data_IF_781139877060
#
_entry.id   IF_781139877060
#
_cell.length_a   1.000
_cell.length_b   1.000
_cell.length_c   1.000
_cell.angle_alpha   90.00
_cell.angle_beta   90.00
_cell.angle_gamma   90.00
#
_symmetry.space_group_name_H-M   'P 1'
#
loop_
_entity.id
_entity.type
_entity.pdbx_description
1 polymer ?
#
# COMPACT_ATOMS: atom_id res chain seq x y z
N UNK A 1 -7.49 -38.95 24.90
CA UNK A 1 -8.33 -37.32 24.36
C UNK A 1 -6.93 -36.75 23.70
N UNK A 2 -7.76 -37.06 22.27
CA UNK A 2 -6.79 -36.16 21.09
C UNK A 2 -7.38 -35.48 20.85
N UNK A 3 -6.24 -33.81 21.38
CA UNK A 3 -6.81 -32.53 20.74
C UNK A 3 -6.31 -32.36 19.34
N UNK A 4 -7.70 -32.05 18.77
CA UNK A 4 -7.30 -32.02 16.93
C UNK A 4 -6.72 -30.73 16.84
N UNK A 5 -5.59 -30.26 16.47
CA UNK A 5 -5.16 -28.86 15.90
C UNK A 5 -5.66 -29.25 14.59
N UNK A 6 -6.78 -27.95 13.84
CA UNK A 6 -6.98 -27.51 12.59
C UNK A 6 -5.74 -27.07 11.91
N UNK A 7 -5.45 -28.57 10.99
CA UNK A 7 -3.99 -28.16 10.19
C UNK A 7 -4.25 -27.70 8.43
N UNK A 8 -5.35 -27.07 8.57
CA UNK A 8 -5.86 -26.35 7.54
C UNK A 8 -6.20 -25.31 7.32
N UNK A 9 -4.90 -24.12 7.41
CA UNK A 9 -5.23 -22.60 7.27
C UNK A 9 -5.55 -23.09 5.34
N UNK A 10 -7.33 -22.10 5.53
CA UNK A 10 -7.74 -21.97 3.84
C UNK A 10 -6.61 -21.74 2.64
N UNK A 11 -5.81 -22.90 2.02
CA UNK A 11 -5.45 -21.95 0.22
C UNK A 11 -6.02 -21.63 -0.19
N UNK A 12 -6.38 -20.04 0.07
CA UNK A 12 -6.96 -19.23 -0.75
C UNK A 12 -7.08 -19.34 -2.13
N UNK A 13 -8.01 -19.86 -2.64
CA UNK A 13 -8.17 -20.21 -4.00
C UNK A 13 -8.15 -19.02 -5.02
N UNK A 14 -6.85 -18.95 -6.34
CA UNK A 14 -6.52 -17.21 -7.00
C UNK A 14 -8.25 -17.14 -7.43
N UNK A 15 -9.21 -18.01 -7.73
CA UNK A 15 -10.55 -17.55 -7.91
C UNK A 15 -11.00 -16.65 -6.65
N UNK A 16 -11.08 -16.68 -5.53
CA UNK A 16 -11.88 -16.10 -4.03
C UNK A 16 -10.89 -14.97 -4.19
N UNK A 17 -9.43 -15.04 -4.22
CA UNK A 17 -8.92 -13.59 -4.04
C UNK A 17 -9.33 -12.72 -5.00
N UNK A 18 -9.51 -13.17 -6.23
CA UNK A 18 -10.05 -12.47 -7.25
C UNK A 18 -11.26 -11.86 -6.99
N UNK A 19 -12.28 -12.48 -6.76
CA UNK A 19 -13.66 -12.62 -6.62
C UNK A 19 -14.16 -11.27 -4.94
N UNK A 20 -12.73 -11.22 -3.99
CA UNK A 20 -12.74 -10.87 -3.31
C UNK A 20 -12.31 -9.11 -3.73
N UNK A 21 -11.04 -8.97 -4.30
CA UNK A 21 -9.99 -7.89 -4.71
C UNK A 21 -11.49 -7.06 -5.59
N UNK A 22 -12.02 -7.62 -6.52
CA UNK A 22 -13.34 -6.87 -7.37
C UNK A 22 -14.14 -6.07 -5.99
N UNK A 23 -14.66 -6.91 -5.06
CA UNK A 23 -15.45 -6.65 -4.59
C UNK A 23 -14.99 -5.58 -3.48
N UNK A 24 -13.89 -5.53 -3.14
CA UNK A 24 -13.47 -4.32 -2.42
C UNK A 24 -12.97 -2.86 -3.20
N UNK A 25 -12.82 -2.99 -4.51
CA UNK A 25 -12.46 -2.43 -5.27
C UNK A 25 -13.58 -1.27 -5.41
N UNK A 26 -14.90 -2.50 -5.89
CA UNK A 26 -16.13 -1.89 -5.97
C UNK A 26 -16.69 -0.98 -4.80
N UNK A 27 -16.69 -1.41 -3.37
CA UNK A 27 -17.14 -0.52 -2.21
C UNK A 27 -15.61 0.44 -2.23
N UNK A 28 -14.64 0.51 -2.42
CA UNK A 28 -13.68 1.90 -2.69
C UNK A 28 -13.92 2.69 -3.24
N UNK A 29 -14.50 2.43 -4.63
CA UNK A 29 -15.33 3.35 -5.66
C UNK A 29 -16.84 3.70 -5.19
N UNK A 30 -17.63 2.89 -4.34
CA UNK A 30 -18.68 3.94 -3.45
C UNK A 30 -18.51 4.46 -2.80
N UNK A 31 -17.15 4.72 -1.99
CA UNK A 31 -16.73 5.40 -0.92
C UNK A 31 -16.13 6.61 -1.04
N UNK A 32 -15.07 6.58 -2.96
CA UNK A 32 -14.25 7.71 -3.06
C UNK A 32 -15.62 8.93 -3.42
N UNK A 33 -16.56 8.94 -3.58
CA UNK A 33 -17.26 10.64 -3.83
C UNK A 33 -17.64 11.31 -2.45
N UNK A 34 -17.73 9.96 -1.30
CA UNK A 34 -17.77 10.86 0.18
C UNK A 34 -16.36 11.54 0.11
N UNK A 35 -15.54 11.16 0.15
CA UNK A 35 -13.44 11.54 0.10
C UNK A 35 -13.76 12.88 -0.72
N UNK A 36 -14.51 12.76 -2.03
CA UNK A 36 -14.35 13.60 -3.09
C UNK A 36 -14.83 15.42 -2.44
N UNK A 37 -15.85 15.11 -1.64
CA UNK A 37 -16.69 15.99 -1.16
C UNK A 37 -16.16 16.44 0.40
N UNK A 38 -15.32 15.64 0.68
CA UNK A 38 -14.69 16.09 2.24
C UNK A 38 -15.82 15.10 3.39
N UNK A 39 -16.42 14.32 3.02
CA UNK A 39 -17.38 14.13 3.89
C UNK A 39 -16.23 12.60 4.76
N UNK A 40 -16.17 13.10 6.25
CA UNK A 40 -15.81 11.66 6.59
C UNK A 40 -16.82 10.56 6.68
N UNK A 41 -15.69 9.53 6.53
CA UNK A 41 -16.50 7.92 6.44
C UNK A 41 -16.52 7.08 7.81
N UNK A 42 -18.06 7.36 8.49
CA UNK A 42 -18.50 7.09 9.59
C UNK A 42 -18.94 5.42 9.27
N UNK A 43 -18.35 4.55 10.81
CA UNK A 43 -18.68 2.95 10.52
C UNK A 43 -19.88 2.48 9.93
N UNK A 44 -20.79 2.79 10.38
CA UNK A 44 -22.29 2.90 9.22
C UNK A 44 -22.16 3.20 7.78
N UNK A 45 -21.50 4.47 7.84
CA UNK A 45 -21.37 3.86 6.26
C UNK A 45 -20.40 3.19 5.53
N UNK A 46 -19.35 2.89 6.12
CA UNK A 46 -18.46 1.75 5.62
C UNK A 46 -19.20 0.55 5.47
N UNK A 47 -19.62 -0.03 6.63
CA UNK A 47 -20.22 -1.31 6.65
C UNK A 47 -21.19 -1.58 5.69
N UNK A 48 -22.12 -0.32 5.79
CA UNK A 48 -23.41 -0.71 5.01
C UNK A 48 -22.32 -0.58 3.32
N UNK A 49 -21.58 0.21 2.69
CA UNK A 49 -21.20 -0.17 1.15
C UNK A 49 -20.11 -1.32 1.42
N UNK A 50 -20.02 -2.23 2.36
CA UNK A 50 -18.98 -2.95 2.62
C UNK A 50 -20.11 -4.23 2.15
N UNK A 51 -21.24 -3.62 3.01
CA UNK A 51 -22.44 -5.26 2.93
C UNK A 51 -23.16 -5.46 1.75
N UNK A 52 -23.42 -4.57 0.83
CA UNK A 52 -23.88 -3.91 -0.39
C UNK A 52 -23.12 -4.76 -1.66
N UNK A 53 -21.49 -4.50 -1.12
CA UNK A 53 -20.31 -4.94 -2.59
C UNK A 53 -20.03 -6.38 -2.31
N UNK A 54 -20.18 -6.93 -1.00
CA UNK A 54 -19.75 -8.14 -0.61
C UNK A 54 -20.96 -9.13 -0.72
N UNK A 55 -22.25 -8.76 -0.90
CA UNK A 55 -23.73 -9.08 -0.85
C UNK A 55 -23.74 -10.09 0.40
N UNK A 56 -23.22 -10.08 1.61
CA UNK A 56 -23.27 -9.92 3.16
C UNK A 56 -22.85 -9.52 4.28
N UNK A 57 -23.81 -9.84 5.32
CA UNK A 57 -23.14 -8.86 6.34
C UNK A 57 -21.69 -9.35 6.86
N UNK A 58 -20.58 -8.34 7.54
CA UNK A 58 -19.39 -9.19 8.70
C UNK A 58 -20.28 -10.07 9.62
N UNK A 59 -21.13 -10.42 10.11
CA UNK A 59 -21.04 -11.51 11.06
C UNK A 59 -21.96 -12.49 9.93
N UNK A 60 -22.37 -12.54 8.87
CA UNK A 60 -22.27 -13.53 8.47
C UNK A 60 -20.73 -14.25 7.77
N UNK A 61 -19.84 -13.66 7.97
CA UNK A 61 -18.67 -13.93 7.74
C UNK A 61 -18.20 -13.29 5.93
N UNK A 62 -19.12 -12.82 5.30
CA UNK A 62 -19.27 -12.28 4.12
C UNK A 62 -17.77 -11.13 3.32
N UNK A 63 -17.11 -10.62 4.81
CA UNK A 63 -16.00 -9.58 4.70
C UNK A 63 -16.02 -9.45 6.38
N UNK A 64 -14.25 -8.96 6.22
CA UNK A 64 -13.95 -8.56 8.11
C UNK A 64 -13.48 -6.80 7.55
N UNK A 65 -13.41 -6.54 8.81
CA UNK A 65 -13.11 -4.88 9.04
C UNK A 65 -11.85 -4.79 8.21
N UNK A 66 -10.55 -6.02 8.08
CA UNK A 66 -9.41 -5.81 7.26
C UNK A 66 -10.07 -5.38 5.81
N UNK A 67 -10.94 -6.27 5.36
CA UNK A 67 -11.33 -5.71 3.66
C UNK A 67 -12.10 -4.64 3.85
N UNK A 68 -12.55 -3.91 4.73
CA UNK A 68 -12.85 -2.58 4.82
C UNK A 68 -12.19 -1.55 5.21
N UNK A 69 -11.21 -1.72 5.74
CA UNK A 69 -9.81 -0.72 5.73
C UNK A 69 -9.49 -0.90 4.24
N UNK A 70 -8.71 -2.04 3.92
CA UNK A 70 -8.28 -2.42 2.30
C UNK A 70 -9.24 -1.49 1.34
N UNK A 71 -10.36 -1.35 1.71
CA UNK A 71 -11.11 -0.69 0.46
C UNK A 71 -11.24 0.90 0.91
N UNK A 72 -11.27 1.17 2.04
CA UNK A 72 -10.78 2.84 2.37
C UNK A 72 -9.16 3.31 1.73
N UNK A 73 -8.13 2.63 1.84
CA UNK A 73 -6.89 2.79 1.54
C UNK A 73 -7.37 2.94 -0.32
N UNK A 74 -7.89 1.63 -1.09
CA UNK A 74 -8.15 2.27 -1.99
C UNK A 74 -9.03 2.91 -2.32
N UNK A 75 -9.73 3.47 -1.22
CA UNK A 75 -10.71 4.91 -1.84
C UNK A 75 -9.91 6.10 -1.66
N UNK A 76 -8.58 6.15 -0.89
CA UNK A 76 -7.52 7.03 -0.67
C UNK A 76 -6.98 7.14 -1.77
N UNK A 77 -6.27 6.26 -2.46
CA UNK A 77 -5.44 5.61 -3.20
C UNK A 77 -6.44 6.84 -4.86
N UNK A 78 -7.98 6.18 -4.99
CA UNK A 78 -8.49 7.50 -6.05
C UNK A 78 -8.77 8.25 -6.13
N UNK A 79 -9.03 8.65 -4.89
CA UNK A 79 -8.97 10.48 -4.47
C UNK A 79 -7.87 11.27 -4.55
N UNK A 80 -6.43 10.43 -4.71
CA UNK A 80 -5.13 10.72 -4.68
C UNK A 80 -4.88 10.91 -5.91
N UNK A 81 -5.42 10.04 -6.61
CA UNK A 81 -5.15 10.10 -8.14
C UNK A 81 -6.13 11.35 -8.98
N UNK A 82 -7.22 11.82 -8.19
CA UNK A 82 -8.04 12.95 -8.56
C UNK A 82 -6.81 14.20 -8.21
N UNK A 83 -6.26 14.39 -6.92
CA UNK A 83 -5.62 15.54 -6.54
C UNK A 83 -3.86 15.54 -7.09
N UNK A 84 -4.04 14.36 -8.32
CA UNK A 84 -2.36 14.86 -9.25
C UNK A 84 -1.80 15.90 -8.96
N UNK A 85 -2.52 16.54 -9.92
CA UNK A 85 -2.07 18.07 -10.20
C UNK A 85 -1.76 18.96 -8.84
N UNK A 86 -2.43 18.51 -7.59
CA UNK A 86 -1.57 19.47 -6.52
C UNK A 86 -0.50 18.75 -5.87
N UNK A 87 -0.62 17.37 -5.74
CA UNK A 87 0.35 16.44 -5.45
C UNK A 87 1.70 16.52 -6.09
N UNK A 88 1.40 16.98 -7.39
CA UNK A 88 2.59 17.47 -8.77
C UNK A 88 3.66 18.29 -7.90
N UNK A 89 2.99 19.26 -7.06
CA UNK A 89 3.81 20.26 -6.40
C UNK A 89 4.83 20.08 -4.91
N UNK A 90 4.80 18.71 -4.92
CA UNK A 90 5.31 18.02 -3.92
C UNK A 90 6.73 18.64 -3.79
N UNK A 91 7.34 18.96 -4.52
CA UNK A 91 8.56 19.74 -4.48
C UNK A 91 8.68 21.23 -3.86
N UNK A 92 7.88 21.81 -4.94
CA UNK A 92 7.24 23.44 -4.48
C UNK A 92 7.10 23.74 -3.44
N UNK A 93 5.88 22.76 -2.34
CA UNK A 93 5.18 23.08 -1.50
C UNK A 93 5.04 21.76 -0.45
N UNK A 94 6.16 21.54 -0.12
CA UNK A 94 6.40 20.08 0.40
C UNK A 94 5.47 19.67 1.53
N UNK A 95 5.24 20.95 2.54
CA UNK A 95 4.16 21.67 3.95
C UNK A 95 2.86 21.41 3.89
N UNK A 96 2.50 21.95 2.31
CA UNK A 96 1.17 22.41 1.96
C UNK A 96 0.56 20.98 1.43
N UNK A 97 1.30 20.35 0.61
CA UNK A 97 0.89 18.77 0.23
C UNK A 97 0.92 17.86 1.39
N UNK A 98 1.79 17.89 2.29
CA UNK A 98 1.40 17.30 3.35
C UNK A 98 0.54 17.38 4.49
N UNK A 99 0.28 18.68 4.92
CA UNK A 99 -1.00 18.97 5.05
C UNK A 99 -2.25 18.82 4.78
N UNK A 100 -2.19 18.64 3.45
CA UNK A 100 -3.69 18.50 2.17
C UNK A 100 -3.74 16.61 2.14
N UNK A 101 -2.82 15.93 2.45
CA UNK A 101 -2.41 14.48 2.69
C UNK A 101 -3.33 13.96 3.97
N UNK A 102 -2.41 14.83 4.64
CA UNK A 102 -3.22 14.34 6.17
C UNK A 102 -4.49 14.79 6.04
N UNK A 103 -5.03 16.13 5.72
CA UNK A 103 -6.60 16.23 5.87
C UNK A 103 -7.73 15.26 5.34
N UNK A 104 -6.76 14.86 4.26
CA UNK A 104 -7.92 13.76 3.58
C UNK A 104 -7.87 12.62 4.01
N UNK A 105 -7.09 11.82 5.27
CA UNK A 105 -6.49 10.33 5.77
C UNK A 105 -7.69 11.01 6.61
N UNK A 106 -7.46 11.95 7.34
CA UNK A 106 -8.43 12.32 8.66
C UNK A 106 -9.80 12.12 8.29
N UNK A 107 -10.47 12.08 6.97
CA UNK A 107 -11.78 11.67 6.98
C UNK A 107 -12.37 9.94 6.79
N UNK A 108 -10.83 9.02 6.87
CA UNK A 108 -11.09 8.07 7.18
C UNK A 108 -11.47 7.36 8.28
N UNK A 109 -11.91 5.89 8.23
CA UNK A 109 -11.63 5.64 9.95
C UNK A 109 -10.59 5.44 10.42
N UNK A 110 -10.20 5.52 11.64
CA UNK A 110 -8.95 5.21 12.33
C UNK A 110 -8.38 3.81 12.32
N UNK A 111 -7.55 3.01 12.45
CA UNK A 111 -7.19 1.23 12.70
C UNK A 111 -7.27 0.74 13.68
N UNK A 112 -8.60 1.31 14.69
CA UNK A 112 -8.53 0.96 15.63
C UNK A 112 -8.47 -0.46 16.52
N UNK A 113 -7.80 -1.30 15.34
CA UNK A 113 -7.94 -2.91 15.69
C UNK A 113 -6.68 -3.38 15.16
N UNK A 114 -5.30 -3.55 15.21
CA UNK A 114 -4.61 -4.31 15.09
C UNK A 114 -5.42 -5.88 14.31
N UNK A 115 -5.51 -6.21 13.58
CA UNK A 115 -5.92 -8.16 13.19
C UNK A 115 -4.24 -8.77 13.31
N UNK A 116 -4.31 -10.03 13.56
CA UNK A 116 -3.25 -10.59 13.93
C UNK A 116 -2.71 -10.87 12.61
N UNK A 117 -3.02 -11.29 11.48
CA UNK A 117 -2.59 -11.04 10.19
C UNK A 117 -1.87 -10.04 9.71
N UNK A 118 -2.48 -8.70 10.39
CA UNK A 118 -1.30 -7.65 10.09
C UNK A 118 -0.58 -7.84 10.67
N UNK A 119 0.18 -8.64 12.18
CA UNK A 119 0.76 -8.53 12.97
C UNK A 119 1.65 -9.47 12.40
N UNK A 120 1.45 -10.76 11.89
CA UNK A 120 2.33 -11.84 10.92
C UNK A 120 2.45 -11.44 10.03
N UNK A 121 2.24 -10.11 9.53
CA UNK A 121 2.51 -9.66 8.38
C UNK A 121 3.21 -8.48 8.00
N UNK A 122 3.62 -8.00 8.68
CA UNK A 122 4.13 -6.71 9.13
C UNK A 122 3.78 -5.61 8.74
N UNK A 123 2.12 -5.95 8.00
CA UNK A 123 1.37 -4.97 7.19
C UNK A 123 1.04 -3.45 7.42
N UNK A 124 1.54 -2.58 7.61
CA UNK A 124 1.33 -1.38 7.85
C UNK A 124 1.31 -0.54 6.96
N UNK A 125 0.14 -0.01 7.10
CA UNK A 125 -0.73 1.08 6.10
C UNK A 125 0.36 2.18 5.71
N UNK A 126 0.98 2.33 5.05
CA UNK A 126 1.55 4.18 4.99
C UNK A 126 0.95 5.19 4.78
N UNK A 127 0.93 6.33 5.94
CA UNK A 127 -0.07 7.25 5.79
C UNK A 127 0.24 8.02 4.37
N UNK A 128 -0.70 8.66 3.86
CA UNK A 128 -0.05 9.99 2.56
C UNK A 128 0.57 10.40 2.81
N UNK A 129 0.28 11.53 4.10
CA UNK A 129 1.26 12.06 4.55
C UNK A 129 2.97 12.04 4.41
N UNK A 130 3.19 10.34 5.39
CA UNK A 130 4.38 9.94 5.57
C UNK A 130 4.66 9.61 4.54
N UNK A 131 4.04 9.21 3.08
CA UNK A 131 4.26 8.68 1.40
C UNK A 131 5.18 9.94 0.98
N UNK A 132 4.32 11.01 1.14
CA UNK A 132 4.96 12.47 0.36
C UNK A 132 6.30 12.71 1.05
N UNK A 133 6.54 12.29 2.55
CA UNK A 133 8.10 12.56 3.06
C UNK A 133 9.03 11.66 2.19
N UNK A 134 8.52 10.29 1.94
CA UNK A 134 9.58 9.12 1.40
C UNK A 134 9.75 9.70 0.04
N UNK A 135 8.45 9.86 -0.57
CA UNK A 135 8.49 10.33 -2.11
C UNK A 135 9.86 11.54 -2.39
N UNK A 136 9.23 13.14 -1.36
CA UNK A 136 10.55 13.98 -1.51
C UNK A 136 11.95 13.08 -1.15
N UNK A 137 12.07 12.36 -0.14
CA UNK A 137 13.20 12.34 0.41
C UNK A 137 13.93 11.44 -1.12
N UNK A 138 13.47 10.33 -1.65
CA UNK A 138 14.00 9.60 -3.07
C UNK A 138 14.63 10.56 -3.93
N UNK A 139 13.87 12.17 -3.79
CA UNK A 139 14.00 13.35 -4.90
C UNK A 139 12.73 12.88 -6.27
N UNK A 140 11.97 12.06 -6.00
CA UNK A 140 11.23 11.60 -7.29
C UNK A 140 10.97 12.48 -8.34
N UNK A 141 11.60 12.37 -9.61
CA UNK A 141 11.07 13.35 -10.33
C UNK A 141 9.86 12.56 -11.70
N UNK A 142 9.50 13.62 -12.58
CA UNK A 142 8.59 13.47 -13.78
C UNK A 142 9.29 12.55 -14.57
N UNK A 143 9.49 11.16 -14.67
CA UNK A 143 9.71 10.20 -15.61
C UNK A 143 10.56 9.69 -15.03
N UNK A 144 11.00 9.29 -14.01
CA UNK A 144 11.98 8.30 -12.83
C UNK A 144 10.85 6.95 -13.02
N UNK A 145 11.94 6.54 -13.12
CA UNK A 145 11.11 5.05 -13.09
C UNK A 145 11.23 4.28 -11.69
N UNK A 146 10.67 4.24 -10.58
CA UNK A 146 10.16 4.09 -9.24
C UNK A 146 9.46 2.63 -9.05
N UNK A 147 10.18 1.92 -8.02
CA UNK A 147 9.95 0.49 -7.40
C UNK A 147 9.13 0.59 -6.53
N UNK A 148 8.16 0.22 -5.91
CA UNK A 148 7.55 -0.02 -4.51
C UNK A 148 7.73 -1.73 -4.29
N UNK A 149 8.48 -2.27 -3.56
CA UNK A 149 8.65 -3.63 -3.37
C UNK A 149 8.12 -4.60 -2.87
N UNK A 150 6.87 -3.70 -2.19
CA UNK A 150 5.65 -4.14 -0.64
C UNK A 150 4.68 -3.41 -0.85
N UNK A 151 4.20 -2.80 -2.00
CA UNK A 151 3.08 -2.22 -2.35
C UNK A 151 2.16 -1.79 -1.16
N UNK A 152 1.50 -2.93 -0.96
CA UNK A 152 0.45 -3.25 -0.33
C UNK A 152 -1.12 -2.85 -1.29
N UNK A 153 -1.92 -2.01 -0.57
CA UNK A 153 -2.54 -1.34 -1.79
C UNK A 153 -2.64 0.11 -2.56
N UNK A 154 -0.57 0.03 -2.50
CA UNK A 154 -0.39 1.26 -3.36
C UNK A 154 -0.31 3.12 -2.87
N UNK A 155 -0.81 3.22 -1.62
CA UNK A 155 -0.63 4.68 -0.79
C UNK A 155 0.39 5.14 -1.13
N UNK A 156 1.68 4.44 -0.91
CA UNK A 156 2.95 5.19 -1.56
C UNK A 156 2.92 5.51 -2.96
N UNK A 157 3.10 4.17 -3.85
CA UNK A 157 2.60 4.17 -5.00
C UNK A 157 2.07 5.43 -5.57
N UNK A 158 0.76 5.75 -5.24
CA UNK A 158 -0.16 6.45 -5.98
C UNK A 158 0.82 8.32 -5.65
N UNK A 159 1.38 8.63 -4.69
CA UNK A 159 2.10 10.06 -4.63
C UNK A 159 3.05 10.09 -5.64
N UNK A 160 4.18 8.91 -5.74
CA UNK A 160 5.14 9.21 -6.88
C UNK A 160 4.30 8.82 -8.28
N UNK A 161 3.34 8.04 -8.69
CA UNK A 161 2.28 8.79 -9.59
C UNK A 161 2.30 9.82 -10.21
N UNK A 162 1.65 10.47 -9.22
CA UNK A 162 0.82 12.34 -8.97
C UNK A 162 2.64 12.79 -9.12
N UNK A 163 3.52 12.77 -8.67
CA UNK A 163 4.84 13.57 -9.28
C UNK A 163 5.53 12.90 -10.37
N UNK A 164 4.65 12.21 -11.24
CA UNK A 164 4.99 11.87 -12.65
C UNK A 164 5.71 10.52 -12.93
N UNK A 165 6.07 10.00 -11.69
CA UNK A 165 6.83 8.76 -11.89
C UNK A 165 6.10 7.55 -12.50
N UNK A 166 6.88 7.11 -13.48
CA UNK A 166 6.31 5.25 -13.77
C UNK A 166 6.54 4.22 -13.00
N UNK A 167 5.57 3.94 -12.80
CA UNK A 167 5.33 2.62 -11.74
C UNK A 167 5.73 1.27 -11.62
N UNK A 168 6.77 0.49 -10.77
CA UNK A 168 6.76 -1.05 -11.12
C UNK A 168 6.41 -1.37 -9.39
N UNK A 169 5.71 -2.29 -9.49
CA UNK A 169 5.22 -2.77 -8.08
C UNK A 169 5.20 -4.16 -7.72
N UNK A 170 5.52 -3.90 -6.39
CA UNK A 170 5.80 -5.99 -6.13
C UNK A 170 4.33 -5.94 -4.62
N UNK A 171 4.01 -6.70 -4.43
CA UNK A 171 2.87 -7.41 -3.58
C UNK A 171 2.75 -8.63 -3.64
N UNK A 172 2.93 -9.72 -2.63
CA UNK A 172 3.16 -10.83 -1.62
C UNK A 172 1.66 -11.19 -1.89
N UNK A 173 0.50 -10.81 -0.95
CA UNK A 173 -0.11 -10.60 -0.80
C UNK A 173 -1.13 -11.03 -1.70
N UNK A 174 -1.93 -12.15 -2.10
CA UNK A 174 -2.88 -12.57 -3.20
C UNK A 174 -3.94 -11.21 -3.15
N UNK A 175 -4.73 -11.07 -2.13
CA UNK A 175 -5.75 -9.82 -2.32
C UNK A 175 -5.58 -8.61 -2.72
N UNK A 176 -4.07 -7.89 -1.75
CA UNK A 176 -3.87 -6.64 -2.10
C UNK A 176 -3.36 -6.52 -3.61
N UNK A 177 -2.22 -7.63 -3.88
CA UNK A 177 -2.22 -7.60 -5.23
C UNK A 177 -2.53 -7.56 -6.30
N UNK A 178 -4.22 -7.98 -6.00
CA UNK A 178 -5.23 -8.48 -7.24
C UNK A 178 -5.76 -6.41 -6.93
N UNK A 179 -6.05 -6.09 -5.70
CA UNK A 179 -6.48 -5.05 -5.92
C UNK A 179 -5.63 -3.94 -6.54
N UNK A 180 -4.28 -4.25 -6.42
CA UNK A 180 -2.94 -3.17 -7.36
C UNK A 180 -3.66 -3.87 -9.10
N UNK A 181 -3.85 -4.37 -9.63
CA UNK A 181 -4.01 -4.60 -11.07
C UNK A 181 -5.13 -3.71 -11.59
N UNK A 182 -6.71 -3.70 -10.47
CA UNK A 182 -7.60 -2.88 -10.58
C UNK A 182 -7.14 -1.18 -10.59
N UNK A 183 -6.49 -1.30 -9.35
CA UNK A 183 -6.04 0.23 -8.77
C UNK A 183 -4.96 0.96 -10.13
N UNK A 184 -3.77 0.64 -10.65
CA UNK A 184 -2.67 0.52 -11.25
C UNK A 184 -2.32 -0.01 -12.54
N UNK A 185 -3.93 0.25 -13.64
CA UNK A 185 -3.42 -0.59 -15.00
C UNK A 185 -2.67 -0.20 -15.72
N UNK A 186 -1.62 0.51 -15.22
CA UNK A 186 -0.60 1.20 -16.28
C UNK A 186 0.86 0.69 -15.29
N UNK A 187 0.92 0.03 -13.99
CA UNK A 187 1.95 -0.16 -13.71
C UNK A 187 2.72 -1.44 -14.19
N UNK A 188 3.97 -1.48 -14.02
CA UNK A 188 3.98 -3.65 -14.32
C UNK A 188 4.06 -3.68 -13.14
N UNK A 189 3.66 -4.84 -12.34
CA UNK A 189 3.13 -5.55 -11.08
C UNK A 189 3.95 -7.00 -11.10
N UNK A 190 4.32 -7.44 -10.28
CA UNK A 190 4.57 -8.87 -9.97
C UNK A 190 4.30 -8.79 -8.37
N UNK A 191 4.41 -10.26 -7.96
CA UNK A 191 3.71 -11.35 -6.50
C UNK A 191 4.76 -12.04 -5.79
N UNK A 192 6.27 -11.16 -5.85
CA UNK A 192 7.47 -12.43 -5.53
C UNK A 192 8.14 -11.76 -4.41
N UNK A 193 8.65 -12.27 -3.21
CA UNK A 193 9.19 -12.01 -2.15
C UNK A 193 10.37 -10.97 -2.57
N UNK A 194 10.17 -10.06 -1.88
CA UNK A 194 10.68 -8.25 -2.00
C UNK A 194 12.26 -8.50 -1.77
N UNK A 195 12.78 -9.67 -1.02
CA UNK A 195 13.92 -9.91 -0.85
C UNK A 195 14.83 -10.52 -2.45
N UNK A 196 14.14 -11.18 -2.97
CA UNK A 196 14.72 -11.47 -4.12
C UNK A 196 14.43 -10.97 -5.60
N UNK A 197 13.87 -9.91 -5.17
CA UNK A 197 13.71 -8.69 -6.43
C UNK A 197 15.11 -8.78 -7.59
N UNK A 198 15.85 -8.40 -6.92
CA UNK A 198 17.16 -8.17 -7.26
C UNK A 198 17.28 -8.98 -8.39
N UNK A 199 17.38 -10.70 -7.72
CA UNK A 199 17.36 -11.79 -9.05
C UNK A 199 16.48 -11.90 -9.57
N UNK A 200 15.05 -11.77 -9.68
CA UNK A 200 13.98 -12.22 -10.22
C UNK A 200 13.58 -11.14 -11.07
N UNK A 201 13.45 -9.87 -10.82
CA UNK A 201 12.86 -8.53 -11.55
C UNK A 201 14.18 -8.58 -12.74
N UNK A 202 13.55 -8.52 -14.22
CA UNK A 202 13.92 -7.84 -15.52
C UNK A 202 14.64 -6.75 -15.48
N UNK A 203 14.08 -5.99 -14.37
CA UNK A 203 14.42 -4.59 -14.67
C UNK A 203 15.38 -3.79 -13.62
N UNK A 204 15.82 -4.97 -12.78
CA UNK A 204 16.79 -4.87 -11.40
C UNK A 204 18.04 -4.25 -12.06
N UNK A 205 18.32 -3.17 -11.43
CA UNK A 205 19.54 -2.26 -11.85
C UNK A 205 18.96 -0.95 -12.77
N UNK A 206 17.87 -0.89 -13.10
CA UNK A 206 17.19 0.26 -13.63
C UNK A 206 16.43 1.46 -13.36
N UNK A 207 15.94 1.16 -12.38
CA UNK A 207 15.13 2.17 -10.84
C UNK A 207 15.79 3.06 -10.93
N UNK A 208 15.04 4.34 -10.88
CA UNK A 208 15.75 5.90 -10.72
C UNK A 208 15.77 6.17 -9.68
N UNK A 209 14.19 5.44 -8.63
CA UNK A 209 14.46 5.46 -7.30
C UNK A 209 13.36 4.27 -6.71
N UNK A 210 13.69 4.05 -5.73
CA UNK A 210 12.94 2.81 -4.66
C UNK A 210 12.53 3.64 -3.52
N UNK A 211 10.76 3.53 -3.61
CA UNK A 211 10.13 3.96 -1.74
C UNK A 211 9.87 2.68 -1.37
N UNK A 212 9.69 2.85 -0.34
CA UNK A 212 10.09 1.22 0.39
C UNK A 212 9.16 1.49 1.89
N UNK A 213 7.90 0.65 2.55
CA UNK A 213 7.69 0.38 3.27
C UNK A 213 7.66 -1.20 4.30
N UNK A 214 9.09 -1.81 4.48
CA UNK A 214 9.43 -2.87 4.12
C UNK A 214 8.78 -3.39 5.29
N UNK A 215 8.73 -5.06 5.76
CA UNK A 215 8.16 -5.97 6.95
C UNK A 215 9.32 -5.29 7.58
N UNK A 216 9.08 -4.97 8.88
CA UNK A 216 9.83 -4.81 10.21
C UNK A 216 10.37 -6.43 10.26
N UNK A 217 10.01 -7.40 10.55
CA UNK A 217 10.48 -8.33 10.37
C UNK A 217 11.95 -9.45 10.17
N UNK A 218 12.04 -8.36 8.20
CA UNK A 218 13.19 -8.87 7.43
C UNK A 218 13.49 -7.11 7.03
N UNK A 219 13.71 -6.79 7.74
CA UNK A 219 14.63 -5.33 7.36
C UNK A 219 15.22 -5.20 6.50
N UNK A 220 16.30 -5.96 6.60
CA UNK A 220 17.68 -5.83 6.27
C UNK A 220 18.04 -6.74 4.57
N UNK A 221 17.57 -7.89 4.97
CA UNK A 221 17.28 -8.44 3.24
C UNK A 221 16.31 -7.33 2.45
N UNK A 222 15.21 -6.88 2.65
CA UNK A 222 14.51 -6.37 2.05
C UNK A 222 15.28 -4.94 1.27
N UNK A 223 15.53 -4.56 2.50
CA UNK A 223 16.82 -3.00 2.23
C UNK A 223 18.07 -3.20 1.26
N UNK A 224 18.75 -4.20 1.43
CA UNK A 224 19.64 -4.56 0.28
C UNK A 224 18.84 -5.16 -0.94
N UNK A 225 18.50 -5.79 -1.42
CA UNK A 225 17.80 -6.20 -2.17
C UNK A 225 16.82 -5.08 -3.13
N UNK A 226 16.29 -3.71 -1.77
CA UNK A 226 15.81 -2.35 -2.75
C UNK A 226 16.93 -1.94 -3.28
N UNK A 227 17.94 -1.49 -2.34
CA UNK A 227 19.61 -1.06 -3.11
C UNK A 227 19.91 -2.02 -4.36
N UNK A 228 20.03 -3.36 -4.47
CA UNK A 228 20.70 -3.89 -5.69
C UNK A 228 19.42 -4.09 -6.64
N UNK A 229 18.59 -3.08 -6.47
CA UNK A 229 17.72 -3.00 -7.54
C UNK A 229 17.33 -1.90 -8.30
N UNK A 230 18.49 -0.93 -8.00
CA UNK A 230 18.67 0.78 -8.00
C UNK A 230 19.52 0.67 -9.66
N UNK A 231 19.35 1.89 -10.31
CA UNK A 231 20.47 2.35 -11.62
C UNK A 231 21.29 2.62 -10.80
N UNK A 232 22.80 2.76 -11.47
CA UNK A 232 23.49 3.97 -11.18
C UNK A 232 23.05 5.11 -10.53
N UNK A 233 23.57 5.87 -9.21
CA UNK A 233 23.06 6.77 -9.18
C UNK A 233 21.39 7.26 -9.09
N UNK A 234 20.70 5.94 -8.25
CA UNK A 234 19.37 5.22 -8.20
C UNK A 234 19.63 5.85 -6.75
N UNK A 235 18.24 6.49 -6.15
CA UNK A 235 18.02 6.74 -4.33
C UNK A 235 16.66 5.76 -4.27
N UNK A 236 16.91 5.55 -2.66
CA UNK A 236 16.63 4.53 -1.91
C UNK A 236 15.91 5.68 -0.55
N UNK A 237 14.51 5.85 -0.57
CA UNK A 237 13.34 6.08 0.62
C UNK A 237 13.08 5.08 0.90
N UNK A 238 13.58 4.41 2.64
CA UNK A 238 12.50 3.78 3.09
C UNK A 238 12.33 4.40 4.68
N UNK A 239 11.00 3.58 4.69
CA UNK A 239 10.56 3.93 6.47
C UNK A 239 10.77 2.61 7.14
N UNK A 240 11.40 2.82 8.62
CA UNK A 240 11.81 1.93 8.80
C UNK A 240 12.28 2.28 10.14
N UNK A 241 11.74 1.02 11.55
CA UNK A 241 12.05 1.25 12.95
C UNK A 241 12.92 1.83 13.40
N UNK A 242 12.94 3.16 14.58
CA UNK A 242 14.44 3.55 14.89
C UNK A 242 15.14 2.31 15.74
N UNK A 243 15.02 1.14 15.86
CA UNK A 243 16.10 0.32 16.38
C UNK A 243 16.83 -0.02 15.50
N UNK A 244 16.94 0.20 14.06
CA UNK A 244 17.76 0.07 12.93
C UNK A 244 19.23 0.86 13.20
N UNK A 245 18.85 2.22 14.13
CA UNK A 245 20.13 2.94 14.08
C UNK A 245 20.36 2.84 15.51
N UNK A 246 20.06 2.00 16.71
CA UNK A 246 20.17 1.74 18.00
C UNK A 246 21.06 0.70 17.90
N UNK A 247 20.84 -0.34 17.34
CA UNK A 247 21.29 -1.75 17.07
C UNK A 247 23.03 -1.05 16.69
N UNK A 248 23.14 -0.31 15.79
CA UNK A 248 24.24 0.24 15.37
C UNK A 248 25.57 0.74 15.98
N UNK A 249 24.82 1.32 17.43
CA UNK A 249 25.87 1.62 18.46
C UNK A 249 26.11 0.65 19.21
N UNK A 250 26.12 -0.85 19.05
CA UNK A 250 26.10 -1.43 19.55
C UNK A 250 27.46 -2.72 19.18
N UNK A 251 28.23 -1.65 18.12
CA UNK A 251 29.34 -2.71 17.54
C UNK A 251 30.42 -1.41 17.40
#
# INVERSE_FOLDING_TARGET
MNATFPLFSALQTPGAAQDKAANTLAAARALTPHLNRSRALDRKLVASTMTISFGGSDAEGAWSWRDAYDAIEAALVLQLRRLSPQIGRLEDAPAEIAALLASVTDLTLTHTRRSEEQVALDQFSTPPALAALAVLAAQVRPGDKVLEPSAGTGLLAIVAEACGATLELNEIAPHRSALLDGLFPAASRTRHDAAHLKDILPSSGSFQAVIANPPFQRLEGHLHAAIDCLAEGGRLSAIVPTRLFEDAGAM
#
